data_IF_712795297287
#
_entry.id   IF_712795297287
#
_cell.length_a   1.000
_cell.length_b   1.000
_cell.length_c   1.000
_cell.angle_alpha   90.00
_cell.angle_beta   90.00
_cell.angle_gamma   90.00
#
_symmetry.space_group_name_H-M   'P 1'
#
loop_
_entity.id
_entity.type
_entity.pdbx_description
1 polymer ?
#
# COMPACT_ATOMS: atom_id res chain seq x y z
N UNK A 1 13.30 -16.38 -24.18
CA UNK A 1 12.13 -15.04 -24.60
C UNK A 1 12.72 -14.05 -23.06
N UNK A 2 12.79 -13.04 -23.51
CA UNK A 2 13.08 -12.10 -22.83
C UNK A 2 11.56 -11.83 -22.17
N UNK A 3 11.19 -11.64 -20.13
CA UNK A 3 9.85 -11.60 -19.89
C UNK A 3 9.72 -10.11 -19.42
N UNK A 4 8.01 -9.94 -20.18
CA UNK A 4 7.54 -8.84 -20.15
C UNK A 4 7.98 -7.98 -18.63
N UNK A 5 8.23 -7.00 -18.53
CA UNK A 5 8.54 -6.74 -16.91
C UNK A 5 7.23 -6.13 -16.58
N UNK A 6 6.92 -6.57 -14.88
CA UNK A 6 6.02 -6.39 -14.22
C UNK A 6 5.79 -4.94 -13.50
N UNK A 7 4.71 -4.13 -13.63
CA UNK A 7 4.82 -3.11 -13.17
C UNK A 7 4.08 -3.12 -11.81
N UNK A 8 4.33 -2.37 -10.96
CA UNK A 8 3.85 -2.92 -9.40
C UNK A 8 3.65 -0.86 -8.75
N UNK A 9 2.34 -0.85 -7.79
CA UNK A 9 2.10 -0.27 -7.35
C UNK A 9 2.44 0.22 -6.21
N UNK A 10 3.89 0.95 -5.71
CA UNK A 10 4.28 1.14 -4.82
C UNK A 10 3.81 2.26 -3.65
N UNK A 11 3.03 1.95 -2.29
CA UNK A 11 2.22 3.04 -2.11
C UNK A 11 3.18 2.71 -0.17
N UNK A 12 3.62 4.24 -0.04
CA UNK A 12 4.82 4.15 1.31
C UNK A 12 4.28 5.39 1.87
N UNK A 13 3.64 5.03 3.22
CA UNK A 13 3.16 6.14 4.20
C UNK A 13 4.06 6.03 5.74
N UNK A 14 5.32 7.31 5.77
CA UNK A 14 6.06 7.30 6.46
C UNK A 14 5.94 7.70 7.96
N UNK A 15 4.75 8.68 7.36
CA UNK A 15 4.34 8.91 9.47
C UNK A 15 3.72 8.04 10.54
N UNK A 16 3.13 7.21 9.89
CA UNK A 16 2.66 5.85 10.76
C UNK A 16 4.03 5.93 11.65
N UNK A 17 3.98 6.08 12.90
CA UNK A 17 4.94 5.33 14.17
C UNK A 17 4.48 3.67 14.28
N UNK A 18 6.11 3.26 14.18
CA UNK A 18 5.91 1.83 14.59
C UNK A 18 4.77 1.38 15.74
N UNK A 19 4.78 2.15 16.73
CA UNK A 19 4.27 1.58 17.74
C UNK A 19 3.19 2.71 18.78
N UNK A 20 2.55 3.27 17.63
CA UNK A 20 1.44 4.41 17.84
C UNK A 20 0.69 4.21 16.65
N UNK A 21 0.04 5.37 16.54
CA UNK A 21 -0.75 5.80 15.48
C UNK A 21 -1.05 7.11 14.65
N UNK A 22 -1.50 7.50 13.57
CA UNK A 22 -1.54 8.54 13.16
C UNK A 22 -2.24 9.48 13.92
N UNK A 23 -2.19 10.76 13.41
CA UNK A 23 -3.25 12.07 14.25
C UNK A 23 -4.00 11.48 14.03
N UNK A 24 -4.47 11.43 12.84
CA UNK A 24 -5.77 11.60 11.77
C UNK A 24 -5.79 10.15 10.90
N UNK A 25 -7.15 10.24 10.53
CA UNK A 25 -7.38 8.80 9.56
C UNK A 25 -7.22 9.14 7.92
N UNK A 26 -7.21 10.09 7.58
CA UNK A 26 -7.07 10.80 6.35
C UNK A 26 -5.82 10.03 5.14
N UNK A 27 -4.60 10.05 5.95
CA UNK A 27 -3.46 9.19 5.16
C UNK A 27 -4.35 7.95 4.63
N UNK A 28 -4.50 6.84 5.79
CA UNK A 28 -5.20 5.70 5.59
C UNK A 28 -6.21 5.51 4.79
N UNK A 29 -7.37 6.27 4.95
CA UNK A 29 -8.47 6.33 3.77
C UNK A 29 -7.72 6.77 2.40
N UNK A 30 -7.15 7.89 1.96
CA UNK A 30 -6.69 8.00 0.88
C UNK A 30 -5.66 7.18 0.49
N UNK A 31 -5.26 6.03 0.80
CA UNK A 31 -4.45 4.61 0.69
C UNK A 31 -5.71 3.91 0.26
N UNK A 32 -6.65 3.43 0.98
CA UNK A 32 -8.04 2.85 0.92
C UNK A 32 -8.44 3.20 -0.43
N UNK A 33 -8.95 3.97 -0.53
CA UNK A 33 -9.80 5.15 -2.21
C UNK A 33 -8.80 4.65 -3.23
N UNK A 34 -7.59 5.01 -3.41
CA UNK A 34 -6.83 4.22 -4.27
C UNK A 34 -6.76 2.89 -4.28
N UNK A 35 -7.31 2.35 -3.70
CA UNK A 35 -7.25 0.58 -3.84
C UNK A 35 -8.55 0.45 -4.38
N UNK A 36 -9.69 0.99 -4.07
CA UNK A 36 -10.65 0.43 -4.40
C UNK A 36 -11.30 0.32 -6.14
N UNK A 37 -10.44 1.56 -6.98
CA UNK A 37 -10.15 1.79 -8.40
C UNK A 37 -9.28 -0.02 -9.19
N UNK A 38 -8.32 -0.59 -8.15
CA UNK A 38 -8.06 -1.45 -8.47
C UNK A 38 -8.66 -3.05 -9.49
N UNK A 39 -8.49 -3.74 -10.09
CA UNK A 39 -9.61 -4.93 -10.49
C UNK A 39 -8.90 -5.75 -9.58
N UNK A 40 -9.79 -6.54 -9.03
CA UNK A 40 -9.77 -7.90 -8.13
C UNK A 40 -9.18 -9.04 -8.77
N UNK A 41 -8.37 -9.40 -9.99
CA UNK A 41 -7.77 -10.31 -10.58
C UNK A 41 -6.21 -9.68 -10.79
N UNK A 42 -5.54 -9.08 -10.10
CA UNK A 42 -4.29 -8.38 -9.67
C UNK A 42 -3.41 -9.12 -9.15
N UNK A 43 -4.17 -10.14 -8.35
CA UNK A 43 -3.40 -10.99 -7.26
C UNK A 43 -3.64 -10.28 -6.00
N UNK A 44 -2.76 -10.56 -4.89
CA UNK A 44 -2.71 -10.32 -3.36
C UNK A 44 -2.20 -8.77 -3.18
N UNK A 45 -3.02 -7.92 -2.57
CA UNK A 45 -1.97 -6.73 -2.04
C UNK A 45 -1.06 -7.26 -1.27
N UNK A 46 0.25 -6.39 -0.95
CA UNK A 46 1.31 -7.07 -0.38
C UNK A 46 1.08 -5.79 0.71
N UNK A 47 1.36 -6.30 1.93
CA UNK A 47 1.29 -4.73 2.94
C UNK A 47 2.22 -5.54 3.80
N UNK A 48 3.04 -4.35 4.67
CA UNK A 48 4.48 -4.47 5.28
C UNK A 48 4.05 -3.09 5.94
N UNK A 49 5.20 -3.32 7.28
CA UNK A 49 5.57 -2.54 8.09
C UNK A 49 7.21 -2.63 8.82
N UNK A 50 7.56 -2.19 9.39
CA UNK A 50 8.52 -2.75 10.42
C UNK A 50 8.02 -3.22 11.75
N UNK A 51 9.22 -4.54 11.98
CA UNK A 51 8.85 -5.06 13.30
C UNK A 51 9.55 -4.85 14.57
N UNK A 52 10.19 -3.55 14.28
CA UNK A 52 11.98 -3.22 15.33
C UNK A 52 11.01 -2.24 16.04
#
# INVERSE_FOLDING_TARGET
VEDTPLSVLHIQYPEWPDHGVPNDTLAVREILKRLYHLPPNLGPIVVHCRYR
#
